data_IF_788500576072
#
_entry.id   IF_788500576072
#
_cell.length_a   1.000
_cell.length_b   1.000
_cell.length_c   1.000
_cell.angle_alpha   90.00
_cell.angle_beta   90.00
_cell.angle_gamma   90.00
#
_symmetry.space_group_name_H-M   'P 1'
#
loop_
_entity.id
_entity.type
_entity.pdbx_description
1 polymer ?
#
# COMPACT_ATOMS: atom_id res chain seq x y z
N UNK A 1 14.52 -31.31 18.18
CA UNK A 1 13.25 -30.72 17.67
C UNK A 1 12.25 -31.01 18.55
N UNK A 2 11.75 -29.82 19.14
CA UNK A 2 10.18 -29.77 19.78
C UNK A 2 9.28 -30.10 19.12
N UNK A 3 8.31 -31.31 19.12
CA UNK A 3 7.20 -31.66 18.21
C UNK A 3 6.07 -30.63 18.61
N UNK A 4 5.64 -30.24 17.62
CA UNK A 4 4.23 -29.10 17.74
C UNK A 4 3.08 -29.51 17.72
N UNK A 5 2.37 -29.43 18.61
CA UNK A 5 1.28 -30.01 19.00
C UNK A 5 0.31 -29.79 17.83
N UNK A 6 0.66 -28.63 16.91
CA UNK A 6 -0.35 -28.65 15.87
C UNK A 6 0.27 -28.25 14.58
N UNK A 7 -0.95 -28.68 13.68
CA UNK A 7 0.01 -28.44 12.20
C UNK A 7 -0.46 -26.59 11.48
N UNK A 8 0.99 -26.22 11.18
CA UNK A 8 1.00 -25.46 10.37
C UNK A 8 0.87 -25.49 9.25
N UNK A 9 -0.60 -24.52 8.73
CA UNK A 9 -1.18 -24.52 7.35
C UNK A 9 -0.03 -23.30 6.27
N UNK A 10 0.42 -22.49 7.42
CA UNK A 10 1.27 -21.35 6.82
C UNK A 10 2.92 -21.77 6.79
N UNK A 11 3.37 -21.38 6.54
CA UNK A 11 4.68 -21.37 6.30
C UNK A 11 5.29 -20.00 6.16
N UNK A 12 6.38 -19.17 7.28
CA UNK A 12 7.21 -17.95 7.20
C UNK A 12 8.12 -17.94 6.22
N UNK A 13 8.72 -17.10 5.48
CA UNK A 13 9.98 -16.87 4.75
C UNK A 13 10.74 -17.04 5.72
N UNK A 14 11.81 -18.31 5.03
CA UNK A 14 12.89 -17.98 6.49
C UNK A 14 13.65 -16.53 6.18
N UNK A 15 13.81 -15.97 5.39
CA UNK A 15 14.42 -14.90 5.09
C UNK A 15 13.81 -13.15 5.59
N UNK A 16 12.32 -13.48 6.39
CA UNK A 16 11.94 -12.29 6.43
C UNK A 16 12.85 -11.38 7.38
N UNK A 17 12.66 -10.25 7.57
CA UNK A 17 11.83 -9.60 6.96
C UNK A 17 12.41 -9.12 5.41
N UNK A 18 11.33 -9.31 4.60
CA UNK A 18 11.49 -9.28 2.99
C UNK A 18 12.23 -7.78 2.81
N UNK A 19 11.31 -6.64 3.48
CA UNK A 19 11.90 -5.22 3.11
C UNK A 19 12.16 -4.39 4.69
N UNK A 20 13.27 -4.04 4.60
CA UNK A 20 13.30 -3.07 6.04
C UNK A 20 13.32 -1.20 6.17
N UNK A 21 13.88 -0.57 7.15
CA UNK A 21 13.96 0.62 6.78
C UNK A 21 15.13 1.10 5.72
N UNK A 22 16.12 0.14 6.57
CA UNK A 22 17.14 0.39 5.56
C UNK A 22 17.10 0.02 4.31
N UNK A 23 16.54 -0.37 3.59
CA UNK A 23 16.34 -0.39 1.96
C UNK A 23 16.12 0.97 1.47
N UNK A 24 15.09 1.56 2.12
CA UNK A 24 14.68 2.63 1.72
C UNK A 24 15.60 4.12 1.37
N UNK A 25 15.69 4.49 0.35
CA UNK A 25 16.70 5.17 -0.06
C UNK A 25 16.38 6.94 0.40
N UNK A 26 15.41 6.90 1.43
CA UNK A 26 15.06 8.35 1.59
C UNK A 26 14.80 7.85 3.61
N UNK A 27 15.00 8.99 3.99
CA UNK A 27 14.72 8.96 5.99
C UNK A 27 13.26 7.95 5.88
N UNK A 28 12.72 7.04 6.16
CA UNK A 28 11.87 6.33 7.59
C UNK A 28 11.66 5.81 8.24
N UNK A 29 10.84 6.20 9.33
CA UNK A 29 10.72 5.64 10.46
C UNK A 29 10.07 3.76 10.36
N UNK A 30 8.97 3.82 9.67
CA UNK A 30 8.97 2.58 9.80
C UNK A 30 8.72 1.84 8.05
N UNK A 31 8.28 1.11 7.59
CA UNK A 31 7.48 0.06 6.48
C UNK A 31 7.06 -1.34 6.44
N UNK A 32 5.98 -0.87 6.27
CA UNK A 32 4.46 -2.15 6.28
C UNK A 32 3.70 -1.81 5.89
N UNK A 33 2.70 -2.99 5.98
CA UNK A 33 1.12 -2.93 5.28
C UNK A 33 0.67 -2.60 4.40
N UNK A 34 1.90 -3.25 3.49
CA UNK A 34 1.50 -2.86 1.90
C UNK A 34 0.63 -3.82 1.33
N UNK A 35 0.06 -2.73 0.18
CA UNK A 35 -1.16 -3.03 -1.13
C UNK A 35 0.14 -3.93 -1.81
N UNK A 36 -0.38 -5.39 -2.25
CA UNK A 36 0.62 -6.17 -3.18
C UNK A 36 -0.76 -6.21 -4.96
N UNK A 37 -0.09 -6.38 -5.54
CA UNK A 37 -0.25 -6.88 -6.85
C UNK A 37 0.96 -7.41 -7.91
N UNK A 38 -0.27 -8.42 -9.24
CA UNK A 38 0.88 -8.57 -10.34
C UNK A 38 0.62 -7.57 -11.12
N UNK A 39 1.68 -6.67 -11.82
CA UNK A 39 2.16 -6.21 -12.82
C UNK A 39 1.62 -6.84 -14.15
N UNK A 40 1.64 -6.41 -15.30
CA UNK A 40 1.48 -7.19 -16.80
C UNK A 40 2.88 -7.49 -16.97
N UNK A 41 3.66 -6.70 -16.96
CA UNK A 41 5.36 -7.39 -16.72
C UNK A 41 5.71 -8.58 -15.88
N UNK A 42 4.83 -9.16 -15.45
CA UNK A 42 5.09 -10.59 -14.19
C UNK A 42 5.94 -10.19 -12.73
N UNK A 43 6.35 -8.95 -12.61
CA UNK A 43 6.72 -8.18 -11.16
C UNK A 43 5.60 -7.93 -10.27
N UNK A 44 6.24 -8.41 -9.28
CA UNK A 44 5.67 -8.00 -8.06
C UNK A 44 5.57 -6.65 -7.40
N UNK A 45 4.19 -5.90 -7.90
CA UNK A 45 4.35 -4.79 -6.76
C UNK A 45 3.58 -4.59 -5.66
N UNK A 46 4.80 -4.46 -4.49
CA UNK A 46 4.41 -3.49 -2.81
C UNK A 46 4.09 -2.18 -3.37
N UNK A 47 3.02 -1.60 -2.83
CA UNK A 47 2.78 -0.31 -2.24
C UNK A 47 2.92 -0.25 -0.89
N UNK A 48 3.89 -0.01 -0.53
CA UNK A 48 4.19 0.36 0.98
C UNK A 48 4.07 1.44 1.70
N UNK A 49 3.08 1.10 2.80
CA UNK A 49 3.31 2.41 4.05
C UNK A 49 4.28 2.37 4.03
N UNK A 50 4.60 4.24 4.28
CA UNK A 50 6.04 4.29 4.70
C UNK A 50 5.46 5.41 5.73
N UNK A 51 6.16 5.22 6.97
CA UNK A 51 5.73 6.37 7.96
C UNK A 51 6.86 7.07 8.31
N UNK A 52 7.50 8.82 7.80
CA UNK A 52 7.92 8.85 8.10
C UNK A 52 8.33 9.52 9.27
N UNK A 53 9.42 10.15 9.59
CA UNK A 53 10.03 10.66 11.15
C UNK A 53 9.38 11.86 11.75
N UNK A 54 8.07 12.67 11.21
CA UNK A 54 7.17 13.20 11.77
C UNK A 54 6.02 12.62 12.20
N UNK A 55 5.81 10.83 12.02
CA UNK A 55 5.27 10.16 12.06
C UNK A 55 3.69 9.86 10.88
N UNK A 56 4.40 10.83 9.80
CA UNK A 56 2.99 11.26 8.97
C UNK A 56 3.21 10.05 7.54
N UNK A 57 2.45 9.35 7.13
CA UNK A 57 2.46 8.14 6.04
C UNK A 57 2.36 8.60 4.94
N UNK A 58 3.17 7.83 4.09
CA UNK A 58 2.75 7.85 2.35
C UNK A 58 2.93 7.02 1.82
N UNK A 59 2.71 6.60 0.58
CA UNK A 59 2.93 5.36 0.04
C UNK A 59 3.92 5.15 -0.96
N UNK A 60 4.74 3.90 -1.39
CA UNK A 60 5.74 4.07 -1.63
C UNK A 60 6.32 2.44 -2.20
N UNK A 61 5.80 2.40 -3.85
CA UNK A 61 5.84 1.30 -4.53
C UNK A 61 7.33 0.61 -4.76
N UNK A 62 7.68 -0.51 -4.18
CA UNK A 62 8.65 -1.49 -4.58
C UNK A 62 8.18 -2.79 -5.45
N UNK A 63 9.27 -3.22 -6.31
CA UNK A 63 8.84 -3.98 -7.20
C UNK A 63 10.01 -4.89 -7.26
N UNK A 64 9.40 -6.31 -7.37
CA UNK A 64 10.41 -7.86 -7.37
C UNK A 64 10.22 -8.62 -8.28
N UNK A 65 10.85 -8.91 -9.22
CA UNK A 65 10.52 -10.26 -10.11
C UNK A 65 10.21 -11.21 -9.66
N UNK A 66 10.37 -11.83 -8.07
CA UNK A 66 10.44 -13.13 -7.86
C UNK A 66 9.25 -12.71 -6.55
N UNK A 67 9.12 -11.48 -6.14
CA UNK A 67 8.28 -11.09 -4.95
C UNK A 67 9.05 -11.31 -3.98
N UNK A 68 9.83 -11.60 -3.08
CA UNK A 68 10.63 -12.08 -2.18
C UNK A 68 11.64 -11.11 -2.01
N UNK A 69 13.11 -10.94 -2.98
CA UNK A 69 14.14 -10.52 -2.86
C UNK A 69 14.30 -9.73 -3.95
N UNK A 70 15.40 -8.80 -4.00
CA UNK A 70 16.03 -7.41 -5.01
C UNK A 70 14.80 -6.35 -5.37
N UNK A 71 14.00 -5.79 -4.23
CA UNK A 71 13.69 -4.81 -4.06
C UNK A 71 14.24 -3.63 -4.75
N UNK A 72 13.11 -3.45 -5.62
CA UNK A 72 13.35 -2.01 -6.99
C UNK A 72 12.79 -0.95 -6.07
N UNK A 73 12.89 -0.13 -5.14
CA UNK A 73 12.23 0.78 -4.43
C UNK A 73 12.20 1.85 -5.22
N UNK A 74 11.11 2.81 -4.98
CA UNK A 74 10.81 3.77 -6.19
C UNK A 74 12.06 5.21 -5.36
N UNK A 75 12.62 5.92 -5.60
CA UNK A 75 13.71 6.73 -5.05
C UNK A 75 13.34 7.92 -4.22
N UNK A 76 11.89 8.11 -4.32
CA UNK A 76 10.67 9.40 -4.02
C UNK A 76 9.80 8.65 -3.61
N UNK A 77 9.13 9.07 -2.33
CA UNK A 77 7.76 8.52 -2.37
C UNK A 77 6.81 8.78 -3.70
N UNK A 78 5.99 7.61 -3.84
CA UNK A 78 4.91 7.15 -4.90
C UNK A 78 3.74 8.15 -5.01
N UNK A 79 2.93 8.02 -4.17
CA UNK A 79 2.03 8.65 -3.43
C UNK A 79 2.04 9.46 -1.93
N UNK A 80 2.05 10.78 -2.05
CA UNK A 80 2.54 12.02 -1.00
C UNK A 80 0.87 12.18 -0.31
N UNK A 81 0.53 12.16 0.41
CA UNK A 81 -0.49 12.99 1.33
C UNK A 81 -0.76 14.22 0.36
N UNK A 82 -1.76 15.21 -0.02
CA UNK A 82 -2.25 16.19 -0.61
C UNK A 82 -3.17 16.84 0.16
N UNK A 83 -3.14 17.68 1.67
CA UNK A 83 -4.11 18.34 2.01
C UNK A 83 -4.58 19.80 1.66
N UNK A 84 -3.87 19.60 0.71
CA UNK A 84 -4.30 21.04 -0.04
C UNK A 84 -5.49 21.05 -0.75
N UNK A 85 -5.53 19.89 -1.79
CA UNK A 85 -6.78 19.58 -2.38
C UNK A 85 -7.63 18.41 -1.94
N UNK A 86 -6.70 17.55 -0.82
CA UNK A 86 -7.71 16.73 -0.63
C UNK A 86 -7.64 16.38 1.18
N UNK A 87 -8.11 17.57 1.94
CA UNK A 87 -8.02 17.80 3.09
C UNK A 87 -8.21 16.61 4.44
N UNK A 88 -8.92 15.66 3.83
CA UNK A 88 -8.89 14.55 4.51
C UNK A 88 -7.52 13.39 4.64
N UNK A 89 -6.53 14.02 3.84
CA UNK A 89 -5.22 13.01 3.96
C UNK A 89 -4.34 14.38 4.80
N UNK A 90 -4.57 15.32 5.74
CA UNK A 90 -3.58 15.75 6.46
C UNK A 90 -2.91 15.43 7.26
N UNK A 91 -3.34 13.88 8.43
CA UNK A 91 -2.32 13.55 9.10
C UNK A 91 -1.77 12.07 8.59
N UNK A 92 -2.09 12.08 6.66
CA UNK A 92 -0.99 10.96 6.40
C UNK A 92 -1.87 10.17 5.21
N UNK A 93 -1.45 8.85 4.80
CA UNK A 93 -2.74 8.14 3.98
C UNK A 93 -2.19 7.03 4.13
N UNK A 94 -2.73 5.62 4.20
CA UNK A 94 -1.93 4.72 5.28
C UNK A 94 -2.65 3.23 4.45
N UNK A 95 -2.19 2.24 4.56
CA UNK A 95 -2.55 0.71 4.50
C UNK A 95 -2.91 0.30 3.27
N UNK A 96 -2.61 0.55 1.81
CA UNK A 96 -3.66 0.66 0.55
C UNK A 96 -3.71 -0.60 0.50
N UNK A 97 -5.14 -1.31 -0.10
CA UNK A 97 -5.12 -2.34 -0.97
C UNK A 97 -5.52 -2.56 -2.39
N UNK A 98 -5.42 -3.24 -2.82
CA UNK A 98 -4.92 -2.86 -4.79
C UNK A 98 -5.80 -4.09 -4.97
N UNK A 99 -6.81 -3.17 -6.16
CA UNK A 99 -7.51 -4.45 -6.99
C UNK A 99 -7.48 -3.72 -8.29
N UNK A 100 -7.13 -4.77 -9.27
CA UNK A 100 -7.73 -4.75 -10.39
C UNK A 100 -8.93 -4.60 -10.84
N UNK A 101 -9.27 -4.00 -11.85
CA UNK A 101 -10.74 -3.09 -12.65
C UNK A 101 -10.50 -3.48 -13.78
N UNK A 102 -10.62 -4.35 -13.96
CA UNK A 102 -10.63 -4.77 -16.08
C UNK A 102 -11.30 -3.91 -17.05
N UNK A 103 -12.70 -3.54 -16.06
CA UNK A 103 -13.87 -3.04 -16.54
C UNK A 103 -13.01 -1.25 -17.00
N UNK A 104 -12.28 -0.74 -15.97
CA UNK A 104 -11.49 0.56 -16.29
C UNK A 104 -10.02 0.48 -16.52
N UNK A 105 -9.79 -0.99 -16.57
CA UNK A 105 -8.58 -1.18 -17.19
C UNK A 105 -7.54 -0.38 -15.99
N UNK A 106 -7.65 -0.80 -14.84
CA UNK A 106 -7.02 -0.25 -14.11
C UNK A 106 -6.51 -0.18 -12.41
N UNK A 107 -5.87 0.11 -12.21
CA UNK A 107 -5.81 -0.26 -10.39
C UNK A 107 -6.24 0.84 -9.67
N UNK A 108 -7.43 -0.27 -8.77
CA UNK A 108 -8.19 0.64 -7.40
C UNK A 108 -7.51 0.47 -6.49
N UNK A 109 -6.85 1.85 -5.83
CA UNK A 109 -6.44 1.69 -4.60
C UNK A 109 -7.26 2.37 -3.72
N UNK A 110 -7.92 1.13 -2.84
CA UNK A 110 -8.47 1.82 -1.45
C UNK A 110 -7.11 1.42 -0.92
N UNK A 111 -7.41 3.36 0.42
CA UNK A 111 -6.37 3.17 0.84
C UNK A 111 -7.15 4.58 2.43
N UNK A 112 -6.31 4.29 3.88
CA UNK A 112 -7.08 4.90 4.66
C UNK A 112 -6.69 6.60 4.68
N UNK A 113 -7.31 7.48 4.42
CA UNK A 113 -7.50 8.51 5.04
C UNK A 113 -7.31 9.69 5.90
N UNK A 114 -6.63 10.22 6.58
CA UNK A 114 -6.46 9.56 8.40
C UNK A 114 -6.80 11.58 8.61
N UNK A 115 -8.02 12.23 9.01
CA UNK A 115 -8.51 13.24 9.17
C UNK A 115 -8.39 14.07 10.69
N UNK A 116 -8.77 15.06 10.43
CA UNK A 116 -9.10 15.56 11.92
C UNK A 116 -10.26 15.00 12.17
N UNK A 117 -11.29 14.77 11.49
CA UNK A 117 -12.59 13.75 12.10
C UNK A 117 -12.53 12.22 12.47
N UNK A 118 -11.32 11.68 12.10
CA UNK A 118 -10.91 10.56 12.20
C UNK A 118 -10.31 10.10 10.85
N UNK A 119 -10.26 8.37 10.75
CA UNK A 119 -9.95 8.01 9.95
C UNK A 119 -11.23 7.64 8.87
N UNK A 120 -11.30 7.65 7.13
CA UNK A 120 -11.97 7.44 6.58
C UNK A 120 -11.52 6.45 5.16
N UNK A 121 -12.31 5.70 4.24
CA UNK A 121 -11.41 5.34 3.29
C UNK A 121 -11.75 6.37 2.19
N UNK A 122 -10.34 6.59 1.16
CA UNK A 122 -10.49 6.79 0.17
C UNK A 122 -10.10 5.99 -0.80
N UNK A 123 -10.71 6.63 -2.34
CA UNK A 123 -9.88 5.88 -3.61
C UNK A 123 -8.76 7.20 -4.40
N UNK A 124 -7.88 6.33 -5.16
CA UNK A 124 -7.10 6.73 -6.32
C UNK A 124 -6.82 5.83 -7.57
N UNK A 125 -7.38 5.82 -8.78
CA UNK A 125 -6.84 4.92 -9.89
C UNK A 125 -5.23 5.49 -10.29
N UNK A 126 -4.82 4.03 -10.92
CA UNK A 126 -4.07 3.96 -11.40
C UNK A 126 -3.30 3.05 -12.81
N UNK A 127 -2.71 3.19 -13.88
CA UNK A 127 -2.77 2.34 -14.87
C UNK A 127 -1.08 1.70 -14.36
N UNK A 128 -0.14 2.92 -13.51
CA UNK A 128 1.02 2.68 -14.23
C UNK A 128 1.84 2.75 -12.63
N UNK A 129 1.20 3.00 -11.25
CA UNK A 129 1.96 3.29 -10.69
C UNK A 129 3.15 4.55 -10.06
N UNK A 130 2.59 5.20 -11.18
CA UNK A 130 3.58 6.54 -11.23
C UNK A 130 2.36 7.72 -11.49
N UNK A 131 1.48 7.74 -12.08
CA UNK A 131 0.03 9.12 -12.02
C UNK A 131 -0.92 8.65 -11.68
N UNK A 132 -1.22 9.27 -10.49
CA UNK A 132 -2.84 8.56 -9.67
C UNK A 132 -4.06 9.91 -9.89
N UNK A 133 -4.92 9.12 -10.42
CA UNK A 133 -6.20 9.86 -10.80
C UNK A 133 -6.89 9.71 -8.83
N UNK A 134 -6.97 10.74 -8.11
CA UNK A 134 -7.54 10.56 -6.47
C UNK A 134 -9.04 10.84 -7.21
N UNK A 135 -9.57 9.93 -6.04
CA UNK A 135 -11.76 9.85 -6.73
C UNK A 135 -12.09 10.55 -5.20
N UNK A 136 -10.65 10.86 -3.97
CA UNK A 136 -11.59 11.22 -2.91
C UNK A 136 -11.80 10.33 -2.06
N UNK A 137 -12.58 10.60 -1.07
CA UNK A 137 -13.70 9.87 0.10
C UNK A 137 -14.63 8.74 -0.83
N UNK A 138 -14.72 7.68 -0.40
CA UNK A 138 -15.79 6.73 -0.80
C UNK A 138 -16.45 6.34 0.33
N UNK A 139 -16.11 6.14 1.64
CA UNK A 139 -16.94 6.20 2.71
C UNK A 139 -16.59 6.78 3.93
N UNK A 140 -18.01 7.34 4.32
CA UNK A 140 -17.09 8.29 5.78
C UNK A 140 -16.58 7.88 7.05
N UNK A 141 -16.23 8.88 7.58
CA UNK A 141 -15.56 8.16 9.14
C UNK A 141 -16.55 7.49 10.06
N UNK A 142 -16.36 6.85 10.68
CA UNK A 142 -14.98 6.33 11.11
C UNK A 142 -14.59 4.97 10.24
N UNK A 143 -13.64 4.63 9.39
CA UNK A 143 -13.77 3.58 8.44
C UNK A 143 -12.38 3.28 8.21
N UNK A 144 -11.68 2.02 7.74
CA UNK A 144 -10.63 1.89 7.43
C UNK A 144 -10.82 0.22 7.11
N UNK A 145 -9.43 -0.35 6.60
CA UNK A 145 -9.21 -1.95 5.71
C UNK A 145 -10.73 -2.17 4.33
N UNK A 146 -10.84 -1.42 4.13
CA UNK A 146 -11.62 -1.74 2.78
C UNK A 146 -11.32 -1.75 1.61
N UNK A 147 -11.29 -3.04 0.97
CA UNK A 147 -11.01 -3.54 -0.03
C UNK A 147 -11.75 -3.97 -1.08
N UNK A 148 -11.92 -3.94 -2.37
CA UNK A 148 -13.15 -3.66 -3.55
C UNK A 148 -12.74 -5.05 -3.70
N UNK A 149 -13.85 -5.71 -4.20
CA UNK A 149 -14.14 -6.92 -4.98
C UNK A 149 -13.69 -6.95 -6.38
N UNK A 150 -12.67 -7.79 -7.15
CA UNK A 150 -11.76 -7.44 -8.12
C UNK A 150 -13.15 -8.02 -9.40
N UNK A 151 -14.53 -8.21 -9.06
CA UNK A 151 -15.25 -7.76 -10.33
C UNK A 151 -16.74 -7.37 -9.98
N UNK A 152 -17.79 -7.10 -10.62
CA UNK A 152 -19.22 -7.12 -10.64
C UNK A 152 -19.99 -8.31 -10.55
N UNK A 153 -20.75 -8.02 -9.75
CA UNK A 153 -21.93 -9.53 -9.39
C UNK A 153 -23.40 -9.25 -10.66
#
# INVERSE_FOLDING_TARGET
MKRNKFRELLRRYEGNPILTTADWPYPANSVFNAGATLLPSGETLLLVRVEDRRGISHLTAARSRDGITNWQIDPQPTLLPDPQRYPEEVWGIEDPRITWIEELERYAITYTSFSTSGPLVSLALTRDFRTFERRGVIMPPEDKDAALFPRRF
#
